data_IF_525036909995
#
_entry.id   IF_525036909995
#
_cell.length_a   1.000
_cell.length_b   1.000
_cell.length_c   1.000
_cell.angle_alpha   90.00
_cell.angle_beta   90.00
_cell.angle_gamma   90.00
#
_symmetry.space_group_name_H-M   'P 1'
#
loop_
_entity.id
_entity.type
_entity.pdbx_description
1 polymer ?
#
# COMPACT_ATOMS: atom_id res chain seq x y z
N UNK A 1 -1.02 8.88 -20.09
CA UNK A 1 -0.39 7.27 -20.75
C UNK A 1 -1.65 6.45 -20.85
N UNK A 2 -2.01 5.88 -22.04
CA UNK A 2 -2.72 5.15 -22.57
C UNK A 2 -2.32 4.08 -22.57
N UNK A 3 -1.17 3.76 -22.77
CA UNK A 3 -0.59 2.18 -23.65
C UNK A 3 -0.33 1.37 -22.24
N UNK A 4 -1.33 1.07 -21.75
CA UNK A 4 -0.69 -0.08 -20.61
C UNK A 4 -1.86 -1.20 -20.86
N UNK A 5 -1.38 -2.40 -20.59
CA UNK A 5 -2.31 -3.43 -20.59
C UNK A 5 -2.92 -3.56 -19.16
N UNK A 6 -2.63 -2.79 -18.83
CA UNK A 6 -4.12 -2.70 -17.54
C UNK A 6 -4.98 -1.44 -18.18
N UNK A 7 -4.68 -0.77 -18.78
CA UNK A 7 -5.62 0.66 -19.46
C UNK A 7 -6.57 -0.42 -20.65
N UNK A 8 -6.05 -1.56 -21.44
CA UNK A 8 -6.75 -2.29 -22.17
C UNK A 8 -7.45 -3.42 -21.41
N UNK A 9 -7.44 -3.55 -20.37
CA UNK A 9 -8.02 -4.72 -19.40
C UNK A 9 -9.08 -3.93 -18.89
N UNK A 10 -9.23 -2.66 -18.38
CA UNK A 10 -9.86 -1.98 -17.99
C UNK A 10 -11.19 -1.32 -18.61
N UNK A 11 -11.06 -1.19 -20.00
CA UNK A 11 -11.95 -0.94 -21.06
C UNK A 11 -12.90 -1.88 -21.17
N UNK A 12 -12.44 -3.49 -21.26
CA UNK A 12 -13.27 -4.41 -21.15
C UNK A 12 -14.42 -4.87 -20.68
N UNK A 13 -14.16 -4.45 -18.85
CA UNK A 13 -14.60 -4.70 -17.89
C UNK A 13 -16.28 -4.22 -17.72
N UNK A 14 -16.88 -3.92 -18.35
CA UNK A 14 -18.52 -3.69 -18.80
C UNK A 14 -18.98 -2.82 -17.96
N UNK A 15 -20.33 -1.81 -18.01
CA UNK A 15 -21.11 -0.97 -17.55
C UNK A 15 -21.20 -1.32 -15.45
N UNK A 16 -20.72 -0.21 -14.63
CA UNK A 16 -21.19 -0.51 -13.65
C UNK A 16 -21.61 0.71 -12.74
N UNK A 17 -21.92 0.56 -11.50
CA UNK A 17 -22.96 1.92 -10.90
C UNK A 17 -21.89 3.02 -10.89
N UNK A 18 -21.56 4.22 -10.88
CA UNK A 18 -21.18 5.44 -11.21
C UNK A 18 -21.82 5.75 -9.62
N UNK A 19 -20.97 6.21 -8.26
CA UNK A 19 -21.45 6.51 -6.94
C UNK A 19 -19.83 7.28 -6.62
N UNK A 20 -20.31 8.44 -6.32
CA UNK A 20 -19.53 9.63 -5.40
C UNK A 20 -19.59 9.52 -4.00
N UNK A 21 -18.01 9.15 -3.62
CA UNK A 21 -17.35 8.95 -2.13
C UNK A 21 -17.04 10.26 -1.33
N UNK A 22 -17.88 10.35 -0.25
CA UNK A 22 -17.73 11.29 0.56
C UNK A 22 -18.23 10.70 2.03
N UNK A 23 -17.94 11.40 2.96
CA UNK A 23 -17.90 11.13 4.34
C UNK A 23 -19.64 11.11 5.04
N UNK A 24 -20.50 11.14 4.27
CA UNK A 24 -21.93 10.95 4.19
C UNK A 24 -22.97 9.88 3.35
N UNK A 25 -21.79 8.84 2.43
CA UNK A 25 -22.00 8.47 1.29
C UNK A 25 -22.82 6.75 2.12
N UNK A 26 -23.13 6.45 1.31
CA UNK A 26 -23.79 4.74 1.85
C UNK A 26 -23.20 4.15 1.74
N UNK A 27 -22.63 2.99 2.51
CA UNK A 27 -21.49 1.81 2.27
C UNK A 27 -22.35 0.99 0.84
N UNK A 28 -21.18 0.53 -0.16
CA UNK A 28 -21.37 -0.13 -1.33
C UNK A 28 -21.91 -1.24 -0.93
N UNK A 29 -23.68 -1.88 -1.54
CA UNK A 29 -24.13 -3.05 -0.72
C UNK A 29 -23.22 -4.07 -2.00
N UNK A 30 -22.96 -3.58 -3.15
CA UNK A 30 -22.80 -4.39 -3.80
C UNK A 30 -20.91 -4.12 -4.31
N UNK A 31 -19.60 -4.35 -3.91
CA UNK A 31 -18.64 -3.83 -4.02
C UNK A 31 -17.57 -4.47 -4.94
N UNK A 32 -18.04 -5.61 -5.59
CA UNK A 32 -17.57 -5.79 -7.11
C UNK A 32 -17.92 -5.02 -8.24
N UNK A 33 -19.42 -4.32 -8.47
CA UNK A 33 -19.76 -3.47 -9.28
C UNK A 33 -18.94 -1.99 -9.06
N UNK A 34 -19.25 -1.57 -7.94
CA UNK A 34 -18.89 -0.36 -7.18
C UNK A 34 -17.17 -0.80 -7.69
N UNK A 35 -16.16 -1.10 -7.19
CA UNK A 35 -14.77 -1.66 -8.06
C UNK A 35 -14.86 -1.89 -9.31
N UNK A 36 -15.78 -1.95 -10.24
CA UNK A 36 -15.53 -1.70 -11.78
C UNK A 36 -15.19 -0.28 -11.89
N UNK A 37 -15.76 0.37 -11.75
CA UNK A 37 -15.45 1.79 -12.02
C UNK A 37 -14.10 2.45 -11.40
N UNK A 38 -13.44 3.03 -12.29
CA UNK A 38 -12.22 3.29 -11.94
C UNK A 38 -12.35 4.86 -11.13
N UNK A 39 -13.61 5.77 -11.34
CA UNK A 39 -13.96 6.84 -10.39
C UNK A 39 -13.85 6.32 -9.40
N UNK A 40 -14.38 5.26 -9.23
CA UNK A 40 -15.39 5.39 -8.01
C UNK A 40 -13.32 4.76 -6.80
N UNK A 41 -12.81 3.87 -7.28
CA UNK A 41 -11.74 3.99 -6.70
C UNK A 41 -10.60 5.18 -6.41
N UNK A 42 -11.04 5.75 -7.40
CA UNK A 42 -9.68 7.12 -7.24
C UNK A 42 -10.45 7.89 -6.28
N UNK A 43 -11.79 8.01 -6.19
CA UNK A 43 -12.55 8.90 -4.82
C UNK A 43 -12.52 7.95 -3.90
N UNK A 44 -12.48 6.80 -3.68
CA UNK A 44 -12.25 6.03 -2.60
C UNK A 44 -11.21 6.23 -1.76
N UNK A 45 -9.67 5.70 -2.53
CA UNK A 45 -8.76 5.48 -2.08
C UNK A 45 -8.65 7.33 -1.81
N UNK A 46 -8.66 7.84 -2.40
CA UNK A 46 -8.18 9.56 -2.03
C UNK A 46 -9.02 9.41 -0.82
N UNK A 47 -10.07 9.52 -0.52
CA UNK A 47 -11.16 9.67 0.60
C UNK A 47 -10.17 9.21 1.55
N UNK A 48 -10.33 7.59 1.50
CA UNK A 48 -9.07 7.20 2.38
C UNK A 48 -7.97 7.22 3.05
N UNK A 49 -6.85 7.81 1.96
CA UNK A 49 -5.26 8.22 2.26
C UNK A 49 -6.20 9.47 3.07
N UNK A 50 -6.90 10.54 3.37
CA UNK A 50 -7.08 11.69 3.41
C UNK A 50 -7.79 11.21 4.98
N UNK A 51 -8.40 10.78 5.34
CA UNK A 51 -9.01 9.71 6.73
C UNK A 51 -7.99 9.68 7.42
N UNK A 52 -6.72 8.48 6.46
CA UNK A 52 -5.66 8.21 7.40
C UNK A 52 -4.93 9.15 7.81
N UNK A 53 -4.10 10.01 6.85
CA UNK A 53 -3.86 11.03 7.10
C UNK A 53 -4.07 12.31 8.26
N UNK A 54 -5.54 11.93 8.63
CA UNK A 54 -6.30 12.79 9.51
C UNK A 54 -6.04 12.47 11.08
N UNK A 55 -6.11 10.82 11.35
CA UNK A 55 -6.18 10.17 12.05
C UNK A 55 -5.44 10.63 13.36
N UNK A 56 -6.14 11.08 14.11
CA UNK A 56 -4.85 11.53 15.42
C UNK A 56 -4.53 10.38 16.32
N UNK A 57 -2.94 10.70 15.79
CA UNK A 57 -2.20 8.96 16.76
C UNK A 57 -0.81 9.93 16.96
N UNK A 58 0.00 9.52 18.04
CA UNK A 58 1.33 10.07 18.26
C UNK A 58 2.19 9.23 17.07
N UNK A 59 1.77 9.02 15.83
CA UNK A 59 2.79 8.00 15.21
C UNK A 59 2.70 8.90 14.10
N UNK A 60 3.78 8.74 13.30
CA UNK A 60 4.01 8.83 11.76
C UNK A 60 3.29 8.52 10.90
N UNK A 61 2.11 9.27 10.15
CA UNK A 61 1.57 8.56 9.38
C UNK A 61 2.14 8.63 8.12
N UNK A 62 1.81 8.04 6.81
CA UNK A 62 2.41 8.54 5.69
C UNK A 62 1.19 7.51 4.49
N UNK A 63 0.70 8.23 3.84
CA UNK A 63 -0.04 7.61 2.81
C UNK A 63 0.37 7.89 1.59
N UNK A 64 -0.15 7.36 0.55
CA UNK A 64 0.00 7.76 -1.20
C UNK A 64 -1.62 7.78 -1.68
N UNK A 65 -1.51 9.07 -2.25
CA UNK A 65 -2.99 9.57 -2.55
C UNK A 65 -2.83 9.88 -3.95
N UNK A 66 -3.07 9.53 -4.62
CA UNK A 66 -2.75 9.20 -6.36
C UNK A 66 -1.23 9.12 -7.04
N UNK A 67 -0.71 10.12 -6.99
CA UNK A 67 0.58 10.49 -7.19
C UNK A 67 1.50 11.42 -6.28
N UNK A 68 0.76 12.05 -5.25
CA UNK A 68 1.01 12.40 -3.80
C UNK A 68 1.28 11.75 -2.98
N UNK A 69 2.02 12.08 -1.82
CA UNK A 69 2.19 11.50 -0.59
C UNK A 69 1.32 12.53 0.26
N UNK A 70 0.52 11.96 1.56
CA UNK A 70 0.32 12.82 2.41
C UNK A 70 0.40 12.40 3.79
N UNK A 71 1.24 13.08 4.65
CA UNK A 71 2.06 13.01 6.12
C UNK A 71 1.03 13.30 7.13
N UNK A 72 0.66 13.31 8.48
CA UNK A 72 0.32 13.00 9.68
C UNK A 72 0.70 14.74 10.11
N UNK A 73 2.28 14.25 9.51
CA UNK A 73 3.11 15.53 10.22
C UNK A 73 4.09 15.91 9.12
N UNK A 74 4.04 17.23 8.80
CA UNK A 74 5.09 17.67 7.99
C UNK A 74 6.86 16.92 7.98
N UNK A 75 7.01 16.29 6.95
CA UNK A 75 8.31 15.27 6.85
C UNK A 75 8.76 15.64 5.44
N UNK A 76 10.51 15.52 5.08
CA UNK A 76 10.30 15.22 4.19
C UNK A 76 9.57 14.14 3.06
N UNK A 77 9.64 14.29 2.24
CA UNK A 77 8.19 13.17 0.99
C UNK A 77 8.83 12.93 -0.26
N UNK A 78 10.68 13.86 -0.45
CA UNK A 78 11.00 13.52 -1.63
C UNK A 78 11.40 12.18 -2.16
N UNK A 79 11.49 11.26 -1.05
CA UNK A 79 12.02 9.85 -1.75
C UNK A 79 10.59 9.01 -2.15
N UNK A 80 9.53 9.46 -2.16
CA UNK A 80 8.64 8.44 -1.90
C UNK A 80 7.29 9.50 -3.06
N UNK A 81 7.69 10.68 -3.42
CA UNK A 81 6.90 11.47 -4.26
C UNK A 81 7.36 12.27 -5.33
N UNK A 82 6.82 12.17 -6.63
CA UNK A 82 5.78 11.41 -7.16
C UNK A 82 5.90 10.11 -7.22
N UNK A 83 4.63 9.51 -6.34
CA UNK A 83 4.41 8.15 -6.81
C UNK A 83 4.20 7.83 -8.39
N UNK A 84 4.99 7.67 -9.10
CA UNK A 84 5.04 6.95 -10.02
C UNK A 84 4.30 5.45 -10.31
N UNK A 85 4.23 4.54 -9.86
CA UNK A 85 4.06 3.39 -9.67
C UNK A 85 3.06 3.16 -9.62
N UNK A 86 2.87 2.30 -10.38
CA UNK A 86 0.81 2.21 -10.85
C UNK A 86 0.60 0.79 -9.84
N UNK A 87 1.25 -0.08 -9.37
CA UNK A 87 0.78 -1.29 -8.31
C UNK A 87 1.10 -0.97 -7.27
N UNK A 88 0.46 -1.78 -6.17
CA UNK A 88 0.06 -1.39 -4.90
C UNK A 88 1.17 -1.91 -3.86
N UNK A 89 1.88 -3.56 -4.46
CA UNK A 89 2.56 -3.81 -3.97
C UNK A 89 4.21 -3.25 -4.24
N UNK A 90 4.51 -3.02 -5.28
CA UNK A 90 5.41 -2.01 -5.83
C UNK A 90 5.52 -0.45 -5.10
N UNK A 91 4.70 0.01 -4.23
CA UNK A 91 4.26 1.13 -3.71
C UNK A 91 4.63 0.58 -2.07
N UNK A 92 3.95 -0.85 -1.79
CA UNK A 92 4.20 -0.96 -0.57
C UNK A 92 5.99 -1.02 -0.25
N UNK A 93 6.04 -1.93 -1.24
CA UNK A 93 7.82 -1.65 -1.22
C UNK A 93 8.58 -0.48 -1.41
N UNK A 94 7.83 0.83 -1.82
CA UNK A 94 8.33 1.80 -1.75
C UNK A 94 8.35 2.45 -0.71
N UNK A 95 7.61 2.48 0.28
CA UNK A 95 7.67 2.80 1.60
C UNK A 95 8.48 1.95 2.79
N UNK A 96 8.19 0.89 2.17
CA UNK A 96 9.04 0.08 3.63
C UNK A 96 10.45 0.94 2.94
N UNK A 97 10.91 1.19 2.10
CA UNK A 97 12.93 1.40 1.61
C UNK A 97 12.48 2.22 2.13
N UNK A 98 12.08 3.38 2.02
CA UNK A 98 11.75 4.89 3.02
C UNK A 98 12.15 4.72 4.28
N UNK A 99 10.95 4.15 5.21
CA UNK A 99 11.43 3.41 6.66
C UNK A 99 12.60 2.96 6.70
N UNK A 100 13.21 2.35 6.10
CA UNK A 100 14.48 1.92 6.30
C UNK A 100 15.36 2.60 6.32
N UNK A 101 15.82 3.42 4.79
CA UNK A 101 16.07 4.74 4.87
C UNK A 101 16.25 5.97 6.16
N UNK A 102 14.52 5.81 6.89
CA UNK A 102 14.55 6.62 8.04
C UNK A 102 14.82 5.77 9.21
N UNK A 103 15.94 4.81 9.21
CA UNK A 103 16.29 4.18 10.44
C UNK A 103 15.34 2.66 10.82
N UNK A 104 14.16 2.98 10.48
CA UNK A 104 13.42 1.23 10.82
C UNK A 104 13.84 -0.02 10.48
N UNK A 105 14.26 -0.78 11.10
CA UNK A 105 14.75 -1.99 11.42
C UNK A 105 13.84 -3.08 11.52
N UNK A 106 12.97 -3.08 12.07
CA UNK A 106 11.85 -3.74 12.10
C UNK A 106 10.36 -3.60 11.59
N UNK A 107 9.98 -4.38 11.22
CA UNK A 107 8.53 -4.38 9.75
C UNK A 107 7.84 -4.94 10.17
N UNK A 108 6.95 -4.73 10.40
CA UNK A 108 5.16 -5.53 9.98
C UNK A 108 4.90 -5.02 8.61
N UNK A 109 4.30 -5.67 7.83
CA UNK A 109 3.63 -5.76 6.36
C UNK A 109 1.88 -6.41 6.57
N UNK A 110 0.79 -5.72 6.15
CA UNK A 110 -0.30 -6.54 6.28
C UNK A 110 -0.77 -6.51 4.65
N UNK A 111 -1.36 -7.78 4.18
CA UNK A 111 -1.87 -7.64 3.05
C UNK A 111 -2.12 -9.00 3.30
N UNK A 112 -3.25 -8.92 1.77
CA UNK A 112 -3.95 -10.06 1.60
C UNK A 112 -3.49 -10.46 0.00
N UNK A 113 -2.63 -10.26 -0.43
CA UNK A 113 -1.91 -10.35 -1.84
C UNK A 113 -0.40 -11.26 -1.48
N UNK A 114 -0.12 -12.15 -2.31
CA UNK A 114 1.00 -13.17 -2.32
C UNK A 114 2.40 -12.25 -2.88
N UNK A 115 1.79 -11.49 -4.22
CA UNK A 115 2.83 -10.78 -4.77
C UNK A 115 3.49 -10.23 -3.58
N UNK A 116 2.95 -9.42 -3.04
CA UNK A 116 3.75 -8.50 -1.59
C UNK A 116 4.11 -9.51 -0.19
N UNK A 117 3.59 -10.49 -0.52
CA UNK A 117 4.65 -11.39 0.67
C UNK A 117 5.93 -11.62 0.02
N UNK A 118 5.99 -12.51 -1.32
CA UNK A 118 6.98 -12.90 -1.80
C UNK A 118 7.91 -12.08 -2.16
N UNK A 119 7.58 -10.54 -2.76
CA UNK A 119 8.19 -9.17 -2.67
C UNK A 119 8.85 -8.99 -1.52
N UNK A 120 8.32 -8.80 -0.29
CA UNK A 120 8.21 -8.20 1.08
C UNK A 120 9.49 -9.33 1.58
N UNK A 121 10.04 -10.79 1.36
CA UNK A 121 10.62 -11.39 2.05
C UNK A 121 12.09 -11.78 0.72
N UNK A 122 11.96 -11.26 -0.71
CA UNK A 122 13.08 -10.99 -1.30
C UNK A 122 13.46 -9.82 -1.00
N UNK A 123 12.85 -8.72 -1.05
CA UNK A 123 13.61 -7.67 -0.12
C UNK A 123 14.02 -7.53 0.80
N UNK A 124 13.65 -7.77 1.74
CA UNK A 124 13.95 -8.05 3.27
C UNK A 124 15.75 -8.10 3.51
N UNK A 125 16.40 -9.28 3.04
CA UNK A 125 17.75 -8.91 3.17
C UNK A 125 18.73 -8.23 2.28
N UNK A 126 17.89 -7.23 1.06
CA UNK A 126 18.33 -6.46 0.79
C UNK A 126 18.58 -4.78 1.11
N UNK A 127 16.77 -4.82 2.00
CA UNK A 127 17.24 -3.63 2.92
C UNK A 127 17.58 -3.75 4.22
N UNK A 128 18.54 -4.67 4.70
CA UNK A 128 18.98 -4.70 6.01
C UNK A 128 17.51 -4.90 7.06
N UNK A 129 16.31 -5.28 6.91
CA UNK A 129 15.68 -5.66 7.54
C UNK A 129 15.92 -6.66 9.14
N UNK A 130 16.31 -6.06 9.85
CA UNK A 130 16.40 -7.31 11.08
C UNK A 130 15.29 -8.01 11.32
N UNK A 131 13.82 -7.62 11.47
CA UNK A 131 12.91 -8.56 11.65
C UNK A 131 11.86 -8.31 10.94
N UNK A 132 11.50 -9.09 10.04
CA UNK A 132 10.03 -9.02 9.26
C UNK A 132 8.87 -9.43 9.29
N UNK A 133 7.89 -8.92 9.80
CA UNK A 133 6.72 -9.38 10.30
C UNK A 133 5.67 -9.36 9.02
N UNK A 134 4.58 -10.54 8.76
CA UNK A 134 4.03 -10.30 7.44
C UNK A 134 2.42 -11.31 8.16
N UNK A 135 1.52 -9.94 8.39
CA UNK A 135 0.42 -10.49 8.40
C UNK A 135 -0.47 -10.58 7.10
N UNK A 136 -0.83 -11.89 6.96
CA UNK A 136 -1.51 -12.08 5.59
C UNK A 136 -2.72 -13.13 5.86
N UNK A 137 -3.92 -12.09 4.63
CA UNK A 137 -4.84 -12.75 4.89
C UNK A 137 -5.92 -11.93 5.68
N UNK A 138 -7.72 -12.23 5.52
CA UNK A 138 -8.33 -11.45 6.17
C UNK A 138 -9.06 -12.38 7.25
N UNK A 139 -10.01 -11.50 8.31
CA UNK A 139 -11.05 -12.18 9.06
C UNK A 139 -10.13 -13.44 9.70
N UNK A 140 -10.92 -14.52 10.00
CA UNK A 140 -10.52 -15.85 10.53
C UNK A 140 -9.21 -16.07 10.14
N UNK A 141 -8.80 -15.98 8.63
CA UNK A 141 -7.98 -16.57 7.87
C UNK A 141 -6.46 -16.13 8.13
N UNK A 142 -6.39 -14.53 9.26
CA UNK A 142 -5.60 -13.99 9.07
C UNK A 142 -4.11 -14.60 9.86
N UNK A 143 -3.15 -14.76 9.43
CA UNK A 143 -1.67 -15.20 9.53
C UNK A 143 -0.98 -14.70 9.51
N UNK A 144 0.07 -14.82 10.91
CA UNK A 144 1.13 -13.68 11.01
C UNK A 144 2.36 -14.57 11.15
N UNK A 145 3.51 -14.10 10.49
CA UNK A 145 4.60 -14.89 10.17
C UNK A 145 5.65 -14.06 10.38
N UNK A 146 6.44 -14.69 11.33
CA UNK A 146 7.98 -13.54 11.87
C UNK A 146 9.05 -14.26 10.70
N UNK A 147 9.96 -13.49 10.41
CA UNK A 147 11.04 -13.79 9.64
C UNK A 147 11.98 -13.12 10.32
N UNK A 148 13.09 -13.62 11.25
CA UNK A 148 14.37 -12.76 11.99
C UNK A 148 15.42 -13.34 10.74
N UNK A 149 16.26 -12.15 9.85
CA UNK A 149 17.22 -11.87 9.21
C UNK A 149 17.81 -12.37 9.80
N UNK A 150 19.04 -13.09 9.59
CA UNK A 150 20.37 -13.31 9.83
C UNK A 150 21.36 -12.44 9.52
N UNK A 151 22.44 -11.86 10.04
CA UNK A 151 23.16 -11.04 10.40
C UNK A 151 24.18 -11.64 8.91
N UNK A 152 24.98 -10.91 7.63
CA UNK A 152 25.92 -12.04 6.83
C UNK A 152 26.42 -12.06 7.50
N UNK A 153 27.18 -13.92 7.46
CA UNK A 153 28.66 -13.97 7.89
C UNK A 153 29.30 -13.64 7.22
N UNK A 154 30.18 -12.11 8.04
CA UNK A 154 31.26 -12.25 7.33
C UNK A 154 32.83 -13.65 7.46
N UNK A 155 32.79 -14.12 5.79
CA UNK A 155 33.51 -14.78 5.90
C UNK A 155 35.10 -13.90 6.33
N UNK A 156 35.89 -14.28 7.25
CA UNK A 156 37.53 -13.30 7.07
C UNK A 156 38.16 -14.25 6.73
#
# INVERSE_FOLDING_TARGET
MADSLKADTRSKRGKGVRRRVEPSSAVPGNWQEFLRINDNKTELFSFLASNVADIDTNKHLITTQGTGVLCSNRQDVSALAPCTREEADTLILLHLQDAVQQGYSKVSIRTVDTDVVVLAIASANRLNISELWIAFGAGKELQVHRCSMRSPKSWS
#
